data_IF_055198182861
#
_entry.id   IF_055198182861
#
_cell.length_a   1.000
_cell.length_b   1.000
_cell.length_c   1.000
_cell.angle_alpha   90.00
_cell.angle_beta   90.00
_cell.angle_gamma   90.00
#
_symmetry.space_group_name_H-M   'P 1'
#
loop_
_entity.id
_entity.type
_entity.pdbx_description
1 polymer ?
#
# COMPACT_ATOMS: atom_id res chain seq x y z
N UNK A 1 37.71 -3.00 1.11
CA UNK A 1 36.73 -4.15 1.55
C UNK A 1 36.07 -3.18 2.34
N UNK A 2 34.62 -2.81 2.07
CA UNK A 2 33.67 -3.14 1.06
C UNK A 2 33.32 -1.93 0.09
N UNK A 3 32.85 -2.84 -1.05
CA UNK A 3 32.29 -1.87 -1.80
C UNK A 3 31.17 -1.09 -1.65
N UNK A 4 30.66 0.47 -1.83
CA UNK A 4 29.42 0.62 -1.96
C UNK A 4 29.23 0.99 -3.39
N UNK A 5 28.84 -0.21 -3.80
CA UNK A 5 27.86 -0.69 -4.93
C UNK A 5 26.33 -0.68 -4.58
N UNK A 6 25.79 -0.17 -3.67
CA UNK A 6 24.51 0.05 -3.47
C UNK A 6 24.01 1.54 -3.25
N UNK A 7 24.02 1.92 -4.63
CA UNK A 7 24.01 3.70 -4.34
C UNK A 7 22.93 3.40 -5.17
N UNK A 8 21.63 3.00 -4.53
CA UNK A 8 20.06 3.37 -4.99
C UNK A 8 19.71 4.57 -5.84
N UNK A 9 19.65 4.84 -6.65
CA UNK A 9 19.73 5.99 -7.38
C UNK A 9 19.04 6.91 -6.49
N UNK A 10 18.93 8.13 -5.23
CA UNK A 10 18.01 9.13 -5.03
C UNK A 10 18.49 10.17 -5.57
N UNK A 11 18.50 10.43 -6.79
CA UNK A 11 18.69 11.65 -7.70
C UNK A 11 18.14 11.44 -9.48
N UNK A 12 16.94 11.25 -9.61
CA UNK A 12 15.82 11.79 -10.58
C UNK A 12 14.49 12.04 -10.29
N UNK A 13 13.67 12.74 -10.25
CA UNK A 13 13.47 14.01 -10.48
C UNK A 13 12.36 14.78 -9.70
N UNK A 14 12.43 16.48 -9.53
CA UNK A 14 11.44 16.95 -9.02
C UNK A 14 10.56 17.02 -9.95
N UNK A 15 9.90 16.20 -10.62
CA UNK A 15 8.71 16.43 -11.47
C UNK A 15 8.67 14.67 -12.19
N UNK A 16 8.96 14.00 -11.18
CA UNK A 16 7.95 12.63 -11.60
C UNK A 16 7.14 12.10 -10.34
N UNK A 17 5.71 11.62 -10.20
CA UNK A 17 5.56 10.80 -8.85
C UNK A 17 6.30 9.63 -8.85
N UNK A 18 6.55 8.62 -7.81
CA UNK A 18 7.06 7.71 -8.33
C UNK A 18 5.96 6.47 -8.70
N UNK A 19 6.11 5.31 -9.31
CA UNK A 19 5.64 4.49 -9.55
C UNK A 19 4.47 3.74 -8.70
N UNK A 20 5.01 3.70 -7.69
CA UNK A 20 3.79 3.38 -6.46
C UNK A 20 2.73 4.31 -6.17
N UNK A 21 3.37 5.94 -6.19
CA UNK A 21 2.45 6.94 -5.36
C UNK A 21 1.62 7.13 -6.75
N UNK A 22 2.15 6.96 -7.89
CA UNK A 22 1.04 6.67 -9.26
C UNK A 22 -0.15 5.31 -9.27
N UNK A 23 0.40 4.87 -8.91
CA UNK A 23 -0.43 3.40 -8.44
C UNK A 23 -1.47 4.03 -7.51
N UNK A 24 -1.32 4.49 -6.38
CA UNK A 24 -2.26 4.71 -4.82
C UNK A 24 -3.36 6.02 -5.97
N UNK A 25 -2.74 6.69 -6.43
CA UNK A 25 -3.20 7.96 -7.05
C UNK A 25 -4.51 7.49 -7.76
N UNK A 26 -4.31 6.46 -9.12
CA UNK A 26 -4.82 5.66 -9.59
C UNK A 26 -5.84 4.87 -9.31
N UNK A 27 -5.64 4.37 -7.94
CA UNK A 27 -7.04 3.77 -7.12
C UNK A 27 -8.15 4.25 -6.77
N UNK A 28 -8.05 5.71 -6.71
CA UNK A 28 -8.88 7.24 -6.12
C UNK A 28 -9.24 6.81 -4.17
N UNK A 29 -7.66 6.12 -4.19
CA UNK A 29 -8.00 5.57 -2.37
C UNK A 29 -6.42 6.20 -2.19
N UNK A 30 -5.86 7.82 -2.37
CA UNK A 30 -4.18 8.59 -2.17
C UNK A 30 -4.62 8.40 -0.80
N UNK A 31 -6.01 9.36 -0.59
CA UNK A 31 -6.17 10.12 1.00
C UNK A 31 -5.87 8.95 2.21
N UNK A 32 -6.20 7.78 2.09
CA UNK A 32 -6.75 7.02 3.04
C UNK A 32 -5.41 6.40 3.09
N UNK A 33 -4.89 5.62 1.89
CA UNK A 33 -3.30 5.31 1.81
C UNK A 33 -2.33 6.65 2.93
N UNK A 34 -2.49 7.87 2.28
CA UNK A 34 -1.53 8.84 3.24
C UNK A 34 -1.90 9.01 4.49
N UNK A 35 -3.85 8.66 5.20
CA UNK A 35 -3.38 8.68 6.51
C UNK A 35 -3.35 7.46 7.23
N UNK A 36 -3.00 6.27 6.39
CA UNK A 36 -2.73 5.00 6.84
C UNK A 36 -1.15 4.87 6.90
N UNK A 37 -0.48 5.41 6.27
CA UNK A 37 1.05 5.79 6.03
C UNK A 37 1.81 6.52 7.53
N UNK A 38 0.77 7.75 7.70
CA UNK A 38 1.42 8.74 8.60
C UNK A 38 1.13 8.03 9.99
N UNK A 39 0.22 7.32 9.92
CA UNK A 39 -0.02 6.47 11.72
C UNK A 39 1.12 5.60 11.67
N UNK A 40 1.19 4.81 10.63
CA UNK A 40 2.87 3.81 10.96
C UNK A 40 3.83 4.43 11.16
N UNK A 41 4.15 5.70 10.65
CA UNK A 41 4.81 6.14 10.64
C UNK A 41 5.11 6.61 12.17
N UNK A 42 4.07 7.34 12.77
CA UNK A 42 4.15 7.67 13.80
C UNK A 42 4.08 6.75 15.03
N UNK A 43 3.70 5.49 14.86
CA UNK A 43 3.11 4.78 15.59
C UNK A 43 4.67 3.27 15.17
N UNK A 44 5.27 3.06 14.44
CA UNK A 44 5.45 2.18 13.99
C UNK A 44 5.27 1.08 14.33
N UNK A 45 3.79 0.81 14.25
CA UNK A 45 3.04 -0.69 14.53
C UNK A 45 1.78 -0.30 14.02
N UNK A 46 1.53 -1.17 13.00
CA UNK A 46 0.47 -1.24 11.89
C UNK A 46 -0.60 -1.59 12.96
N UNK A 47 -0.59 -2.54 14.15
CA UNK A 47 -1.70 -2.86 14.85
C UNK A 47 -2.44 -1.86 15.49
N UNK A 48 -1.74 -0.71 15.93
CA UNK A 48 -2.80 0.92 16.34
C UNK A 48 -3.44 1.06 15.16
N UNK A 49 -2.96 1.11 13.80
CA UNK A 49 -3.16 1.39 12.69
C UNK A 49 -5.02 1.17 12.18
N UNK A 50 -5.49 0.05 12.86
CA UNK A 50 -6.77 -0.64 12.48
C UNK A 50 -7.69 0.32 12.19
N UNK A 51 -8.14 1.44 12.46
CA UNK A 51 -9.16 2.49 12.15
C UNK A 51 -9.07 2.89 10.36
N UNK A 52 -7.39 3.29 10.09
CA UNK A 52 -7.12 3.52 9.16
C UNK A 52 -6.90 2.99 7.98
N UNK A 53 -6.91 1.25 8.31
CA UNK A 53 -6.77 0.51 7.57
C UNK A 53 -7.83 -0.21 7.36
N UNK A 54 -8.91 0.15 7.95
CA UNK A 54 -10.45 0.10 7.69
C UNK A 54 -10.79 0.77 6.95
N UNK A 55 -10.50 2.56 6.85
CA UNK A 55 -10.79 2.97 5.81
C UNK A 55 -10.50 2.81 4.35
N UNK A 56 -8.95 3.12 4.59
CA UNK A 56 -8.50 1.95 3.44
C UNK A 56 -8.96 1.00 2.30
N UNK A 57 -9.38 -0.23 3.50
CA UNK A 57 -10.59 -1.40 2.92
C UNK A 57 -11.57 -0.86 2.40
N UNK A 58 -12.01 -0.01 2.89
CA UNK A 58 -14.03 0.64 2.37
C UNK A 58 -13.30 1.60 1.62
N UNK A 59 -12.33 2.50 1.33
CA UNK A 59 -12.57 3.25 -0.26
C UNK A 59 -11.90 1.91 -1.07
N UNK A 60 -11.61 1.02 -0.53
CA UNK A 60 -10.45 0.15 -2.04
C UNK A 60 -11.64 -0.45 -2.57
N UNK A 61 -12.74 -1.06 -1.51
CA UNK A 61 -13.80 -1.73 -2.21
C UNK A 61 -15.14 -1.11 -2.85
N UNK A 62 -15.18 0.66 -2.23
CA UNK A 62 -16.12 1.46 -3.30
C UNK A 62 -15.41 1.68 -4.57
N UNK A 63 -14.14 1.88 -4.98
CA UNK A 63 -13.60 2.28 -6.20
C UNK A 63 -13.35 0.79 -7.11
N UNK A 64 -13.76 -0.84 -6.61
CA UNK A 64 -14.19 -1.59 -7.43
C UNK A 64 -12.55 -2.07 -7.70
N UNK A 65 -12.00 -1.74 -6.67
CA UNK A 65 -10.16 -1.81 -7.13
C UNK A 65 -9.72 -3.59 -6.48
N UNK A 66 -10.77 -4.52 -6.53
CA UNK A 66 -10.82 -6.12 -5.90
C UNK A 66 -10.22 -6.56 -7.35
N UNK A 67 -10.39 -5.94 -8.30
CA UNK A 67 -9.77 -6.92 -9.60
C UNK A 67 -8.59 -6.58 -10.32
N UNK A 68 -8.26 -4.93 -9.51
CA UNK A 68 -7.02 -4.61 -9.61
C UNK A 68 -5.52 -5.75 -9.01
N UNK A 69 -6.02 -6.42 -8.67
CA UNK A 69 -4.67 -7.70 -8.04
C UNK A 69 -5.20 -9.56 -8.21
N UNK A 70 -5.25 -10.30 -8.48
CA UNK A 70 -5.61 -11.76 -8.28
C UNK A 70 -5.63 -12.21 -7.02
N UNK A 71 -6.61 -12.21 -6.48
CA UNK A 71 -6.50 -13.01 -5.24
C UNK A 71 -7.35 -14.29 -5.04
N UNK A 72 -6.80 -15.39 -4.17
CA UNK A 72 -7.06 -16.03 -4.06
C UNK A 72 -7.91 -16.35 -2.28
N UNK A 73 -9.27 -16.30 -3.04
CA UNK A 73 -10.40 -16.74 -1.47
C UNK A 73 -10.21 -17.83 -1.02
N UNK A 74 -9.76 -17.81 0.42
CA UNK A 74 -9.13 -18.98 1.00
C UNK A 74 -10.51 -19.59 2.00
N UNK A 75 -11.25 -20.24 1.14
CA UNK A 75 -12.74 -20.61 1.49
C UNK A 75 -12.35 -21.40 3.14
N UNK A 76 -13.06 -21.42 3.71
CA UNK A 76 -13.04 -23.05 4.68
C UNK A 76 -13.41 -23.82 4.21
N UNK A 77 -14.18 -24.46 3.48
CA UNK A 77 -14.05 -25.58 2.68
C UNK A 77 -12.92 -26.30 1.61
N UNK A 78 -11.99 -25.24 1.28
CA UNK A 78 -10.90 -25.63 0.49
C UNK A 78 -9.58 -26.18 1.94
N UNK A 79 -9.52 -25.74 2.86
CA UNK A 79 -9.21 -25.99 4.02
C UNK A 79 -8.86 -27.41 4.57
N UNK A 80 -10.12 -28.04 4.32
CA UNK A 80 -10.46 -29.32 5.23
C UNK A 80 -10.42 -30.71 3.68
N UNK A 81 -9.55 -30.51 2.61
CA UNK A 81 -9.24 -31.28 1.91
C UNK A 81 -8.26 -32.06 1.70
#
# INVERSE_FOLDING_TARGET
MTSVDDTESVAESEDTVDEWEERIIKTGCAEENERLQICHYDKQDWRQCLPEMEAFRKCWAIHGNRERVHTVDNDEKDRTL
#
